data_IF_658857181473
#
_entry.id   IF_658857181473
#
_cell.length_a   1.000
_cell.length_b   1.000
_cell.length_c   1.000
_cell.angle_alpha   90.00
_cell.angle_beta   90.00
_cell.angle_gamma   90.00
#
_symmetry.space_group_name_H-M   'P 1'
#
loop_
_entity.id
_entity.type
_entity.pdbx_description
1 polymer ?
#
# COMPACT_ATOMS: atom_id res chain seq x y z
N UNK A 1 -1.71 -24.86 12.10
CA UNK A 1 -1.20 -24.21 10.98
C UNK A 1 -2.26 -24.50 9.40
N UNK A 2 -3.64 -23.76 9.55
CA UNK A 2 -4.45 -23.87 8.73
C UNK A 2 -3.85 -22.92 7.15
N UNK A 3 -4.59 -23.04 6.23
CA UNK A 3 -4.77 -22.15 5.28
C UNK A 3 -5.10 -20.93 5.32
N UNK A 4 -6.23 -20.22 6.35
CA UNK A 4 -6.09 -19.11 6.61
C UNK A 4 -4.85 -18.29 6.79
N UNK A 5 -4.66 -19.06 7.78
CA UNK A 5 -2.66 -18.78 8.80
C UNK A 5 -2.33 -18.43 7.55
N UNK A 6 -1.77 -19.31 6.64
CA UNK A 6 -0.71 -19.64 5.29
C UNK A 6 -0.78 -17.89 4.71
N UNK A 7 -2.33 -18.14 4.06
CA UNK A 7 -2.57 -16.71 3.26
C UNK A 7 -2.36 -15.30 4.01
N UNK A 8 -2.55 -15.05 5.50
CA UNK A 8 -2.61 -14.11 6.48
C UNK A 8 -1.43 -13.49 6.76
N UNK A 9 -0.12 -14.45 7.11
CA UNK A 9 1.02 -14.93 6.86
C UNK A 9 1.38 -13.62 5.62
N UNK A 10 1.27 -14.69 4.42
CA UNK A 10 1.70 -14.00 3.17
C UNK A 10 1.74 -12.77 3.26
N UNK A 11 -0.06 -12.18 3.39
CA UNK A 11 -0.49 -10.74 3.36
C UNK A 11 0.66 -9.94 4.48
N UNK A 12 0.66 -10.39 5.71
CA UNK A 12 1.63 -9.59 6.57
C UNK A 12 3.18 -9.62 6.06
N UNK A 13 3.77 -10.42 5.59
CA UNK A 13 5.19 -10.43 4.91
C UNK A 13 5.20 -9.06 3.43
N UNK A 14 3.82 -9.17 2.69
CA UNK A 14 3.66 -8.53 1.66
C UNK A 14 3.53 -7.08 2.29
N UNK A 15 2.63 -6.58 3.26
CA UNK A 15 2.63 -5.45 4.10
C UNK A 15 3.88 -4.81 4.49
N UNK A 16 4.82 -5.61 4.83
CA UNK A 16 6.17 -5.25 5.74
C UNK A 16 6.97 -4.97 4.17
N UNK A 17 7.28 -5.51 3.39
CA UNK A 17 7.32 -5.30 2.10
C UNK A 17 7.24 -3.42 1.91
N UNK A 18 5.88 -3.14 1.44
CA UNK A 18 5.10 -2.14 1.39
C UNK A 18 5.75 -1.17 2.61
N UNK A 19 5.73 -1.41 3.33
CA UNK A 19 6.10 -0.58 4.73
C UNK A 19 7.91 -0.33 4.71
N UNK A 20 8.46 -1.24 4.17
CA UNK A 20 9.97 -0.91 3.41
C UNK A 20 10.14 -0.04 2.60
N UNK A 21 9.27 -0.25 1.24
CA UNK A 21 9.05 0.75 0.17
C UNK A 21 8.53 2.02 0.46
N UNK A 22 7.75 2.37 1.60
CA UNK A 22 7.43 3.35 1.90
C UNK A 22 8.74 4.68 2.51
N UNK A 23 9.36 3.67 3.67
CA UNK A 23 10.50 4.40 4.27
C UNK A 23 11.87 4.78 3.38
N UNK A 24 12.07 3.55 2.12
CA UNK A 24 12.89 3.87 1.71
C UNK A 24 12.66 5.21 0.59
N UNK A 25 11.40 5.51 0.27
CA UNK A 25 11.19 6.39 -0.79
C UNK A 25 11.04 7.51 0.37
N UNK A 26 10.86 7.69 1.67
CA UNK A 26 10.50 8.79 2.42
C UNK A 26 11.91 10.20 2.55
N UNK A 27 12.75 9.79 1.62
CA UNK A 27 14.11 10.51 1.85
C UNK A 27 13.87 11.07 0.16
N UNK A 28 13.13 10.66 -0.55
CA UNK A 28 12.83 11.23 -2.33
C UNK A 28 11.78 12.77 -1.71
N UNK A 29 10.93 12.64 -0.75
CA UNK A 29 9.88 13.89 -0.59
C UNK A 29 10.37 14.52 0.96
N UNK A 30 11.47 14.77 0.97
CA UNK A 30 11.88 15.37 2.28
C UNK A 30 11.08 17.28 2.26
N UNK A 31 11.20 17.84 1.16
CA UNK A 31 10.32 18.78 0.43
C UNK A 31 9.40 19.02 0.99
N UNK A 32 8.33 17.51 0.84
CA UNK A 32 7.28 17.22 1.22
C UNK A 32 6.55 16.70 3.04
N UNK A 33 7.47 16.81 3.81
CA UNK A 33 7.71 16.41 4.98
C UNK A 33 7.74 14.93 4.54
N UNK A 34 8.26 14.39 3.67
CA UNK A 34 8.66 12.65 4.03
C UNK A 34 6.90 12.21 3.31
N UNK A 35 5.64 12.50 2.75
CA UNK A 35 4.75 12.47 2.20
C UNK A 35 5.42 11.79 0.92
N UNK A 36 4.76 10.10 0.94
CA UNK A 36 4.86 9.82 -0.70
C UNK A 36 3.80 9.40 -1.01
N UNK A 37 3.67 9.83 -2.80
CA UNK A 37 2.54 9.72 -3.30
C UNK A 37 1.92 8.14 -3.13
N UNK A 38 0.69 8.01 -2.99
CA UNK A 38 0.27 6.56 -3.26
C UNK A 38 0.25 6.24 -4.79
N UNK A 39 0.39 7.04 -5.76
CA UNK A 39 0.67 6.80 -7.04
C UNK A 39 1.85 6.15 -7.19
N UNK A 40 2.95 7.23 -7.11
CA UNK A 40 4.47 6.88 -6.80
C UNK A 40 4.55 5.12 -6.69
N UNK A 41 3.78 4.69 -4.76
CA UNK A 41 3.81 3.31 -4.36
C UNK A 41 3.59 2.65 -5.28
N UNK A 42 1.87 3.05 -5.83
CA UNK A 42 1.39 2.07 -6.81
C UNK A 42 1.95 1.12 -7.95
N UNK A 43 2.69 2.43 -8.61
CA UNK A 43 3.41 2.95 -9.75
C UNK A 43 4.38 1.90 -9.94
N UNK A 44 5.36 1.91 -8.95
CA UNK A 44 6.85 1.51 -9.17
C UNK A 44 6.33 0.10 -8.44
N UNK A 45 5.57 -0.56 -7.63
CA UNK A 45 5.50 -1.69 -7.19
C UNK A 45 4.28 -2.46 -7.38
N UNK A 46 3.70 -2.19 -9.20
CA UNK A 46 2.99 -2.12 -9.83
C UNK A 46 1.56 -3.11 -9.05
N UNK A 47 1.12 -2.27 -8.17
CA UNK A 47 0.50 -3.26 -7.30
C UNK A 47 -1.52 -2.63 -7.95
N UNK A 48 -1.39 -2.11 -9.30
CA UNK A 48 -2.49 -1.96 -9.63
C UNK A 48 -2.89 -3.22 -10.69
N UNK A 49 -3.98 -4.09 -10.16
CA UNK A 49 -4.08 -5.17 -10.62
C UNK A 49 -5.44 -5.54 -11.56
N UNK A 50 -5.86 -6.41 -12.35
CA UNK A 50 -6.66 -6.59 -12.69
C UNK A 50 -7.73 -7.94 -11.59
N UNK A 51 -8.39 -7.45 -10.78
CA UNK A 51 -9.37 -7.62 -9.88
C UNK A 51 -10.57 -8.57 -9.49
N UNK A 52 -10.92 -9.11 -11.40
CA UNK A 52 -11.82 -9.94 -11.46
C UNK A 52 -11.25 -10.99 -12.05
N UNK A 53 -12.22 -12.14 -11.99
CA UNK A 53 -11.95 -13.70 -13.16
C UNK A 53 -11.75 -13.31 -14.33
N UNK A 54 -11.08 -13.94 -15.13
CA UNK A 54 -11.25 -13.60 -16.63
C UNK A 54 -12.51 -13.39 -17.36
N UNK A 55 -13.90 -13.87 -16.80
CA UNK A 55 -14.92 -13.89 -17.31
C UNK A 55 -15.30 -12.91 -16.88
N UNK A 56 -15.40 -11.89 -15.90
CA UNK A 56 -15.92 -10.62 -15.13
C UNK A 56 -15.33 -9.60 -16.08
N UNK A 57 -16.22 -8.34 -16.06
CA UNK A 57 -16.48 -7.17 -16.37
C UNK A 57 -15.39 -6.73 -15.67
N UNK A 58 -14.15 -5.69 -16.06
CA UNK A 58 -13.48 -4.36 -14.79
C UNK A 58 -13.15 -3.37 -15.81
N UNK A 59 -13.38 -2.59 -15.25
CA UNK A 59 -13.26 -1.12 -16.02
C UNK A 59 -11.47 -0.65 -14.91
N UNK A 60 -10.64 -1.06 -15.82
CA UNK A 60 -9.21 -1.15 -15.85
C UNK A 60 -8.40 -0.99 -14.55
N UNK A 61 -7.38 -1.41 -13.95
CA UNK A 61 -6.80 -2.03 -13.23
C UNK A 61 -6.86 -1.12 -12.13
N UNK A 62 -7.41 -1.94 -10.66
CA UNK A 62 -7.14 -1.68 -10.21
C UNK A 62 -6.37 -2.12 -8.39
N UNK A 63 -6.14 -0.39 -7.29
CA UNK A 63 -5.28 -0.21 -6.64
C UNK A 63 -5.75 -0.78 -5.01
N UNK A 64 -6.73 -2.08 -5.35
CA UNK A 64 -7.30 -2.83 -4.12
C UNK A 64 -6.46 -3.57 -3.38
N UNK A 65 -4.96 -4.29 -3.94
CA UNK A 65 -4.46 -4.89 -3.10
C UNK A 65 -3.20 -3.87 -2.40
N UNK A 66 -2.88 -2.98 -3.21
CA UNK A 66 -2.07 -1.71 -2.44
C UNK A 66 -3.19 -1.27 -0.82
N UNK A 67 -4.76 -1.00 -0.95
CA UNK A 67 -5.29 -0.37 -0.34
C UNK A 67 -5.36 -1.52 1.01
N UNK A 68 -5.47 -2.50 0.47
CA UNK A 68 -5.57 -3.83 1.78
C UNK A 68 -4.21 -3.75 2.89
N UNK A 69 -3.39 -3.70 2.09
CA UNK A 69 -2.04 -3.75 2.94
C UNK A 69 -1.95 -2.71 3.46
N UNK A 70 -1.85 -1.24 3.26
CA UNK A 70 -1.93 -0.11 3.40
C UNK A 70 -2.99 0.23 4.62
N UNK A 71 -3.91 -0.49 4.62
CA UNK A 71 -5.24 -0.92 5.76
C UNK A 71 -4.64 -1.55 6.73
N UNK A 72 -3.74 -2.72 6.30
CA UNK A 72 -3.20 -3.72 7.51
C UNK A 72 -2.18 -3.00 8.33
N UNK A 73 -0.97 -2.43 7.69
CA UNK A 73 -0.13 -1.27 8.54
C UNK A 73 -1.03 -0.13 9.16
N UNK A 74 -1.89 0.33 8.79
CA UNK A 74 -2.58 1.46 9.62
C UNK A 74 -3.12 0.95 10.51
N UNK A 75 -4.22 -0.05 10.58
CA UNK A 75 -4.95 -0.81 11.93
C UNK A 75 -3.45 -1.08 12.95
N UNK A 76 -2.04 -1.16 12.72
CA UNK A 76 -1.15 -1.73 13.61
C UNK A 76 0.03 0.10 13.54
N UNK A 77 -0.89 1.29 13.30
CA UNK A 77 0.09 2.57 13.77
C UNK A 77 1.47 2.01 12.98
N UNK A 78 1.74 1.61 12.07
CA UNK A 78 2.99 1.91 11.43
C UNK A 78 3.18 2.38 9.96
N UNK A 79 1.91 3.18 9.78
CA UNK A 79 1.74 4.35 8.52
C UNK A 79 0.84 5.45 8.76
N UNK A 80 0.84 6.40 8.17
CA UNK A 80 -0.24 7.78 8.59
C UNK A 80 -0.46 8.12 7.27
N UNK A 81 -1.58 8.75 6.74
CA UNK A 81 -2.18 8.31 5.91
C UNK A 81 -2.98 10.20 5.75
N UNK A 82 -2.60 10.96 5.00
CA UNK A 82 -3.95 12.45 4.85
C UNK A 82 -4.12 11.94 3.04
N UNK A 83 -5.21 12.88 3.18
CA UNK A 83 -5.64 12.63 1.58
C UNK A 83 -5.75 14.59 1.40
N UNK A 84 -5.18 14.81 0.38
CA UNK A 84 -4.89 16.10 0.13
C UNK A 84 -6.15 16.51 -1.34
N UNK A 85 -7.23 17.09 -1.78
CA UNK A 85 -8.11 17.21 -2.41
C UNK A 85 -8.18 15.29 -2.87
N UNK A 86 -7.72 15.29 -4.21
CA UNK A 86 -8.36 13.51 -4.67
C UNK A 86 -6.69 12.98 -4.75
N UNK A 87 -5.54 13.40 -4.27
CA UNK A 87 -4.31 12.65 -3.68
C UNK A 87 -4.20 12.03 -2.38
N UNK A 88 -3.59 10.53 -2.14
CA UNK A 88 -3.70 10.01 -0.92
C UNK A 88 -1.93 10.08 -0.81
N UNK A 89 -1.29 10.10 0.22
CA UNK A 89 -0.09 10.16 0.49
C UNK A 89 -0.40 9.15 1.64
N UNK A 90 1.55 8.54 2.25
CA UNK A 90 1.44 7.66 2.87
C UNK A 90 3.03 7.75 3.62
N UNK A 91 3.16 7.90 4.90
CA UNK A 91 4.81 7.86 5.64
C UNK A 91 5.21 6.81 6.44
N UNK A 92 5.68 6.14 6.91
CA UNK A 92 5.89 5.59 8.25
C UNK A 92 5.41 6.21 9.33
N UNK A 93 4.98 5.54 10.44
CA UNK A 93 4.53 6.40 11.81
C UNK A 93 6.07 7.35 12.42
N UNK A 94 6.24 8.46 13.16
CA UNK A 94 7.20 8.35 13.56
C UNK A 94 6.97 7.96 15.03
N UNK A 95 7.56 7.60 15.30
CA UNK A 95 7.73 7.14 16.73
C UNK A 95 8.60 7.98 17.65
#
# INVERSE_FOLDING_TARGET
MTRKDKIHKLLNDASNELLGFIKDSEFMFKDQNHWVPAVEIKDNLDLNFVAVPRKGTQYGKKGWVFATLARMLADKSLIEYPKIGSRAFYRSARK
#
